data_IF_321468255403
#
_entry.id   IF_321468255403
#
_cell.length_a   1.000
_cell.length_b   1.000
_cell.length_c   1.000
_cell.angle_alpha   90.00
_cell.angle_beta   90.00
_cell.angle_gamma   90.00
#
_symmetry.space_group_name_H-M   'P 1'
#
loop_
_entity.id
_entity.type
_entity.pdbx_description
1 polymer ?
#
# COMPACT_ATOMS: atom_id res chain seq x y z
N UNK A 1 20.53 0.83 14.53
CA UNK A 1 19.87 1.87 13.73
C UNK A 1 18.88 0.46 12.49
N UNK A 2 17.70 0.21 13.22
CA UNK A 2 16.94 -0.59 12.69
C UNK A 2 16.58 -0.46 11.49
N UNK A 3 16.68 -0.50 9.91
CA UNK A 3 16.13 -0.18 8.62
C UNK A 3 15.32 -1.05 8.99
N UNK A 4 14.08 -0.96 8.90
CA UNK A 4 12.43 -1.51 8.59
C UNK A 4 12.94 -2.21 7.32
N UNK A 5 13.71 -2.96 6.92
CA UNK A 5 13.69 -3.74 5.58
C UNK A 5 12.28 -4.09 4.57
N UNK A 6 11.32 -3.68 5.05
CA UNK A 6 10.11 -4.00 4.70
C UNK A 6 9.09 -3.12 4.23
N UNK A 7 9.05 -2.61 4.82
CA UNK A 7 8.85 -0.67 4.63
C UNK A 7 8.55 -0.56 3.29
N UNK A 8 7.26 -0.84 2.61
CA UNK A 8 6.64 -0.24 1.27
C UNK A 8 6.79 0.92 1.28
N UNK A 9 6.85 1.79 0.78
CA UNK A 9 6.24 3.73 0.16
C UNK A 9 5.26 3.33 -0.98
N UNK A 10 4.20 3.87 -1.05
CA UNK A 10 3.02 3.71 -1.56
C UNK A 10 2.43 5.26 -1.68
N UNK A 11 1.88 5.82 -2.94
CA UNK A 11 1.19 7.07 -2.77
C UNK A 11 0.05 7.22 -2.36
N UNK A 12 -0.08 8.14 -1.12
CA UNK A 12 -1.31 8.46 -0.38
C UNK A 12 -2.17 8.24 -1.14
N UNK A 13 -2.34 8.35 -2.26
CA UNK A 13 -3.59 8.72 -3.26
C UNK A 13 -3.74 6.89 -3.27
N UNK A 14 -3.11 5.92 -3.17
CA UNK A 14 -2.98 4.60 -4.13
C UNK A 14 -3.74 3.96 -2.63
N UNK A 15 -3.74 4.28 -1.09
CA UNK A 15 -4.44 4.11 -0.13
C UNK A 15 -5.91 4.46 0.29
N UNK A 16 -7.17 3.63 -0.13
CA UNK A 16 -8.58 3.95 0.38
C UNK A 16 -8.31 3.19 1.94
N UNK A 17 -9.58 3.86 2.15
CA UNK A 17 -10.20 3.57 3.67
C UNK A 17 -11.70 2.58 3.55
N UNK A 18 -11.59 1.88 3.93
CA UNK A 18 -13.19 1.01 3.88
C UNK A 18 -13.93 1.39 5.79
N UNK A 19 -14.87 1.13 5.68
CA UNK A 19 -15.16 0.98 7.02
C UNK A 19 -14.80 -0.04 7.82
N UNK A 20 -13.99 -1.44 7.43
CA UNK A 20 -12.44 -1.58 8.44
C UNK A 20 -11.25 -1.44 8.74
N UNK A 21 -10.94 -0.24 7.89
CA UNK A 21 -9.66 0.39 7.91
C UNK A 21 -9.10 0.54 6.67
N UNK A 22 -7.92 0.83 6.87
CA UNK A 22 -7.28 1.48 5.50
C UNK A 22 -6.91 -0.41 4.65
N UNK A 23 -6.83 0.04 3.35
CA UNK A 23 -6.54 -1.12 2.63
C UNK A 23 -6.38 -0.61 0.94
N UNK A 24 -4.93 -1.67 0.55
CA UNK A 24 -5.10 -1.26 -1.39
C UNK A 24 -5.40 -2.59 -1.64
N UNK A 25 -5.41 -2.06 -3.51
CA UNK A 25 -5.75 -2.93 -4.31
C UNK A 25 -4.33 -3.35 -4.93
N UNK A 26 -3.56 -4.62 -4.93
CA UNK A 26 -2.74 -5.07 -5.49
C UNK A 26 -2.70 -5.31 -7.19
N UNK A 27 -2.05 -5.22 -8.18
CA UNK A 27 -2.35 -5.65 -9.33
C UNK A 27 -1.54 -7.13 -9.77
N UNK A 28 -2.01 -8.30 -9.70
CA UNK A 28 -1.53 -9.27 -9.84
C UNK A 28 -0.82 -9.26 -11.79
N UNK A 29 -0.21 -10.26 -11.67
CA UNK A 29 0.27 -10.58 -12.65
C UNK A 29 -0.67 -10.54 -14.26
N UNK A 30 -1.79 -11.40 -13.41
CA UNK A 30 -2.89 -11.85 -14.20
C UNK A 30 -3.59 -10.76 -15.01
N UNK A 31 -3.48 -9.80 -14.11
CA UNK A 31 -4.46 -8.10 -14.47
C UNK A 31 -5.23 -8.01 -13.38
N UNK A 32 -5.41 -8.77 -12.71
CA UNK A 32 -6.24 -8.87 -11.47
C UNK A 32 -6.25 -7.99 -10.32
N UNK A 33 -7.06 -7.23 -9.93
CA UNK A 33 -6.59 -6.94 -8.63
C UNK A 33 -6.98 -7.16 -7.47
N UNK A 34 -6.48 -7.76 -6.28
CA UNK A 34 -6.51 -8.34 -5.45
C UNK A 34 -7.26 -7.32 -4.05
N UNK A 35 -7.71 -7.39 -3.54
CA UNK A 35 -7.66 -6.67 -1.97
C UNK A 35 -7.37 -6.76 -0.91
N UNK A 36 -6.20 -6.50 -0.73
CA UNK A 36 -5.43 -6.34 0.71
C UNK A 36 -5.82 -5.48 1.76
N UNK A 37 -6.49 -5.41 2.59
CA UNK A 37 -6.14 -4.59 4.13
C UNK A 37 -4.61 -4.56 4.71
N UNK A 38 -4.10 -3.04 4.78
CA UNK A 38 -2.99 -3.02 4.94
C UNK A 38 -3.10 -2.18 6.09
N UNK A 39 -1.69 -2.14 6.64
CA UNK A 39 -1.28 -1.16 7.81
C UNK A 39 -0.55 0.14 7.55
N UNK A 40 -1.15 1.02 7.54
CA UNK A 40 -0.55 2.29 7.21
C UNK A 40 0.29 3.01 8.69
N UNK A 41 1.55 3.19 8.38
CA UNK A 41 2.60 3.69 9.53
C UNK A 41 2.76 5.33 8.79
N UNK A 42 4.50 5.65 8.67
CA UNK A 42 4.35 7.25 8.58
C UNK A 42 4.19 7.43 7.30
N UNK A 43 3.71 8.43 7.34
CA UNK A 43 3.56 9.57 6.57
C UNK A 43 4.62 10.26 5.94
N UNK A 44 5.15 10.14 4.52
CA UNK A 44 6.12 10.69 4.15
C UNK A 44 5.67 11.46 3.02
N UNK A 45 5.37 12.96 3.40
CA UNK A 45 5.11 13.83 1.78
C UNK A 45 3.91 13.15 1.27
N UNK A 46 3.78 13.16 0.08
CA UNK A 46 2.74 12.63 -0.54
C UNK A 46 2.42 10.98 -0.77
N UNK A 47 3.76 10.17 -0.04
CA UNK A 47 3.65 9.12 0.17
C UNK A 47 3.41 8.61 1.49
N UNK A 48 2.96 7.21 1.51
CA UNK A 48 2.58 6.17 3.29
C UNK A 48 3.57 5.27 2.83
N UNK A 49 4.20 5.00 4.66
CA UNK A 49 4.46 3.80 4.66
C UNK A 49 3.92 2.56 4.90
N UNK A 50 3.49 1.55 4.15
CA UNK A 50 2.60 0.40 4.71
C UNK A 50 4.03 -0.48 5.97
N UNK A 51 3.32 -0.86 6.69
CA UNK A 51 4.10 -1.44 7.99
C UNK A 51 3.62 -3.14 8.00
N UNK A 52 2.64 -3.54 7.13
CA UNK A 52 1.92 -4.34 7.07
C UNK A 52 0.83 -4.70 5.71
N UNK A 53 0.89 -5.82 5.14
CA UNK A 53 -0.01 -6.43 3.99
C UNK A 53 0.05 -6.14 2.34
N UNK A 54 1.34 -5.67 2.61
CA UNK A 54 2.12 -5.09 1.17
C UNK A 54 3.30 -5.54 1.11
N UNK A 55 4.35 -6.15 0.33
CA UNK A 55 5.77 -6.56 0.04
C UNK A 55 6.36 -5.86 -1.04
N UNK A 56 7.56 -5.20 -0.74
CA UNK A 56 8.44 -4.36 -1.82
C UNK A 56 8.41 -5.56 -3.21
N UNK A 57 8.49 -4.69 -4.21
CA UNK A 57 7.76 -5.36 -5.61
C UNK A 57 6.23 -5.40 -5.90
N UNK A 58 5.65 -5.27 -5.42
CA UNK A 58 4.18 -5.33 -5.67
C UNK A 58 3.45 -4.43 -6.16
N UNK A 59 2.76 -4.53 -7.58
CA UNK A 59 2.42 -3.29 -7.91
C UNK A 59 0.91 -2.31 -7.11
N UNK A 60 0.50 -1.60 -6.55
CA UNK A 60 -0.69 -1.36 -5.80
C UNK A 60 -1.34 -0.50 -6.75
N UNK A 61 -2.81 -0.03 -7.20
CA UNK A 61 -3.27 0.54 -7.74
C UNK A 61 -3.37 1.81 -7.64
N UNK A 62 -3.11 2.99 -8.40
CA UNK A 62 -3.68 4.27 -7.85
C UNK A 62 -4.26 4.66 -8.86
N UNK A 63 -5.86 4.75 -8.07
CA UNK A 63 -6.78 4.92 -8.73
C UNK A 63 -6.72 6.67 -9.27
N UNK A 64 -5.77 7.28 -10.18
CA UNK A 64 -5.69 8.44 -10.40
C UNK A 64 -6.95 8.28 -11.76
N UNK A 65 -7.76 9.80 -11.54
CA UNK A 65 -8.83 10.03 -12.15
C UNK A 65 -7.99 10.62 -13.58
#
# INVERSE_FOLDING_TARGET
>A
MATQKNAVLIPNQATQISQKGPFVYVVKPDGTADFRPVTLGQRQGENVVITQGVAAGENVIVTGQ
#
